data_IF_025674658472
#
_entry.id   IF_025674658472
#
_cell.length_a   1.000
_cell.length_b   1.000
_cell.length_c   1.000
_cell.angle_alpha   90.00
_cell.angle_beta   90.00
_cell.angle_gamma   90.00
#
_symmetry.space_group_name_H-M   'P 1'
#
loop_
_entity.id
_entity.type
_entity.pdbx_description
1 polymer ?
#
# COMPACT_ATOMS: atom_id res chain seq x y z
N UNK A 1 -35.66 44.65 -33.66
CA UNK A 1 -34.07 44.61 -32.90
C UNK A 1 -33.93 42.84 -32.17
N UNK A 2 -33.40 42.41 -33.01
CA UNK A 2 -33.37 40.70 -32.70
C UNK A 2 -32.10 41.07 -31.12
N UNK A 3 -32.74 40.37 -29.72
CA UNK A 3 -31.48 40.04 -28.97
C UNK A 3 -31.22 38.91 -29.14
N UNK A 4 -29.62 39.24 -29.72
CA UNK A 4 -28.99 37.73 -29.46
C UNK A 4 -28.51 37.57 -28.11
N UNK A 5 -29.25 36.63 -27.51
CA UNK A 5 -28.66 36.02 -25.93
C UNK A 5 -27.60 35.06 -26.67
N UNK A 6 -26.46 35.51 -25.75
CA UNK A 6 -25.44 34.70 -26.22
C UNK A 6 -25.56 33.24 -25.19
N UNK A 7 -24.82 32.18 -25.43
CA UNK A 7 -25.06 31.11 -24.79
C UNK A 7 -23.80 31.48 -23.65
N UNK A 8 -24.29 31.06 -22.63
CA UNK A 8 -23.70 31.43 -20.99
C UNK A 8 -22.06 30.05 -21.92
N UNK A 9 -21.24 30.01 -21.70
CA UNK A 9 -20.33 29.41 -21.41
C UNK A 9 -19.91 28.97 -20.06
N UNK A 10 -20.40 27.66 -19.83
CA UNK A 10 -20.40 26.61 -18.36
C UNK A 10 -19.20 26.82 -18.20
N UNK A 11 -18.70 27.54 -16.95
CA UNK A 11 -17.23 27.20 -16.52
C UNK A 11 -16.74 26.15 -16.00
N UNK A 12 -15.65 25.59 -16.75
CA UNK A 12 -14.87 24.28 -16.29
C UNK A 12 -14.36 24.36 -15.10
N UNK A 13 -15.04 23.25 -14.37
CA UNK A 13 -14.24 23.02 -12.94
C UNK A 13 -13.45 21.52 -12.83
N UNK A 14 -12.66 21.78 -11.77
CA UNK A 14 -11.60 20.60 -11.62
C UNK A 14 -12.06 19.31 -11.81
N UNK A 15 -13.92 18.93 -11.19
CA UNK A 15 -14.47 18.01 -11.11
C UNK A 15 -14.43 17.69 -12.77
N UNK A 16 -14.56 18.30 -14.10
CA UNK A 16 -14.61 18.33 -14.86
C UNK A 16 -13.06 17.22 -16.01
N UNK A 17 -12.47 17.28 -14.94
CA UNK A 17 -11.09 16.41 -15.02
C UNK A 17 -10.75 15.31 -14.25
N UNK A 18 -12.15 14.86 -13.37
CA UNK A 18 -11.59 14.00 -12.76
C UNK A 18 -11.37 12.56 -13.97
N UNK A 19 -10.63 11.72 -13.77
CA UNK A 19 -10.27 10.54 -14.23
C UNK A 19 -10.90 9.30 -13.73
N UNK A 20 -11.68 9.08 -15.07
CA UNK A 20 -12.34 8.01 -14.46
C UNK A 20 -12.03 6.17 -15.83
N UNK A 21 -11.95 5.19 -14.92
CA UNK A 21 -12.24 4.30 -15.40
C UNK A 21 -14.12 3.50 -15.53
N UNK A 22 -14.15 3.09 -16.39
CA UNK A 22 -15.84 2.04 -16.70
C UNK A 22 -15.20 0.75 -16.76
N UNK A 23 -14.28 -0.02 -16.75
CA UNK A 23 -13.93 -1.48 -16.58
C UNK A 23 -12.87 -1.97 -15.62
N UNK A 24 -12.85 -2.87 -15.14
CA UNK A 24 -11.67 -3.57 -14.12
C UNK A 24 -10.32 -3.44 -14.95
N UNK A 25 -9.34 -3.13 -14.32
CA UNK A 25 -8.02 -3.18 -14.79
C UNK A 25 -7.14 -4.52 -14.55
N UNK A 26 -6.90 -5.23 -15.82
CA UNK A 26 -6.03 -6.21 -16.40
C UNK A 26 -5.10 -6.28 -14.89
N UNK A 27 -4.09 -5.71 -14.62
CA UNK A 27 -2.97 -6.05 -13.94
C UNK A 27 -2.87 -4.38 -13.10
N UNK A 28 -2.02 -4.04 -12.40
CA UNK A 28 -1.17 -3.41 -11.38
C UNK A 28 -0.68 -2.09 -12.35
N UNK A 29 -0.38 -2.62 -13.68
CA UNK A 29 -0.12 -1.36 -14.55
C UNK A 29 -1.30 -0.60 -14.80
N UNK A 30 -2.37 -0.94 -14.93
CA UNK A 30 -3.74 -0.27 -14.90
C UNK A 30 -4.19 0.58 -13.30
N UNK A 31 -2.93 0.81 -12.54
CA UNK A 31 -3.46 1.23 -11.05
C UNK A 31 -3.63 2.97 -11.25
N UNK A 32 -4.47 3.75 -10.32
CA UNK A 32 -4.94 4.67 -10.35
C UNK A 32 -4.13 5.26 -9.23
N UNK A 33 -3.23 6.64 -9.21
CA UNK A 33 -2.29 6.93 -8.02
C UNK A 33 -3.66 7.25 -7.03
N UNK A 34 -3.37 7.39 -6.16
CA UNK A 34 -3.70 8.56 -4.85
C UNK A 34 -2.78 8.60 -3.85
N UNK A 35 -2.91 9.87 -2.92
CA UNK A 35 -1.76 9.89 -2.31
C UNK A 35 -1.25 11.27 -1.42
N UNK A 36 -1.00 11.18 -0.34
CA UNK A 36 -0.88 12.64 0.57
C UNK A 36 0.49 12.94 1.28
N UNK A 37 0.76 13.74 1.70
CA UNK A 37 1.93 14.02 2.59
C UNK A 37 3.09 13.25 1.56
N UNK A 38 3.45 11.89 2.58
CA UNK A 38 5.19 10.94 2.55
C UNK A 38 4.02 9.44 2.12
N UNK A 39 2.91 9.72 1.90
CA UNK A 39 2.17 8.11 1.31
C UNK A 39 1.59 7.90 -0.12
N UNK A 40 1.83 7.31 -0.68
CA UNK A 40 1.31 7.16 -1.93
C UNK A 40 0.68 5.35 -2.51
N UNK A 41 -0.80 5.70 -3.26
CA UNK A 41 -1.14 4.45 -3.33
C UNK A 41 -1.40 4.37 -4.78
N UNK A 42 -1.11 2.48 -5.02
CA UNK A 42 -1.80 2.39 -6.28
C UNK A 42 -2.99 1.59 -6.53
N UNK A 43 -3.87 2.06 -6.41
CA UNK A 43 -5.38 1.47 -6.75
C UNK A 43 -6.03 1.09 -7.94
N UNK A 44 -6.32 -0.46 -8.37
CA UNK A 44 -6.93 -0.89 -9.35
C UNK A 44 -7.49 -2.05 -8.99
N UNK A 45 -8.77 -2.63 -9.53
CA UNK A 45 -9.52 -3.55 -9.66
C UNK A 45 -9.18 -4.63 -10.59
N UNK A 46 -9.13 -6.19 -9.80
CA UNK A 46 -9.10 -7.08 -10.54
C UNK A 46 -9.71 -8.65 -9.93
N UNK A 47 -10.27 -9.06 -11.44
CA UNK A 47 -11.07 -10.22 -10.55
C UNK A 47 -12.01 -9.87 -9.61
N UNK A 48 -12.81 -8.21 -9.73
CA UNK A 48 -13.67 -8.22 -8.69
C UNK A 48 -12.99 -7.98 -7.06
N UNK A 49 -11.82 -7.94 -6.88
CA UNK A 49 -10.76 -7.71 -5.98
C UNK A 49 -10.31 -6.03 -5.97
N UNK A 50 -10.53 -5.12 -4.92
CA UNK A 50 -9.79 -4.15 -4.74
C UNK A 50 -8.09 -4.46 -4.10
N UNK A 51 -7.26 -3.76 -4.60
CA UNK A 51 -6.15 -3.86 -4.57
C UNK A 51 -5.42 -2.52 -4.80
N UNK A 52 -4.62 -2.78 -3.70
CA UNK A 52 -4.16 -1.35 -2.85
C UNK A 52 -2.32 -2.05 -2.85
N UNK A 53 -1.72 -1.27 -4.20
CA UNK A 53 -0.17 -1.55 -3.88
C UNK A 53 0.24 0.27 -2.48
N UNK A 54 0.84 -0.10 -1.11
CA UNK A 54 1.09 1.50 -0.60
C UNK A 54 2.70 1.52 -0.30
N UNK A 55 2.76 2.97 -0.21
CA UNK A 55 4.38 3.65 -0.13
C UNK A 55 4.18 4.33 0.60
N UNK A 56 5.53 4.60 1.23
CA UNK A 56 5.80 5.47 2.45
C UNK A 56 7.03 6.45 1.96
N UNK A 57 7.41 7.03 2.08
CA UNK A 57 8.72 7.91 1.56
C UNK A 57 9.76 6.93 3.03
N UNK A 58 10.89 7.04 2.21
CA UNK A 58 12.25 6.89 3.24
C UNK A 58 11.90 4.92 3.98
N UNK A 59 11.74 4.42 3.06
CA UNK A 59 11.06 2.68 3.06
C UNK A 59 12.18 2.18 2.55
N UNK A 60 13.33 2.14 2.82
CA UNK A 60 14.82 1.92 2.45
C UNK A 60 15.55 0.62 3.00
N UNK A 61 15.69 -0.14 2.31
CA UNK A 61 16.49 -1.64 2.86
C UNK A 61 17.88 -1.64 3.24
N UNK A 62 18.48 -2.13 3.36
CA UNK A 62 19.71 -2.51 3.56
C UNK A 62 20.49 -2.59 2.16
N UNK A 63 20.39 -2.87 1.07
CA UNK A 63 20.79 -2.62 -0.37
C UNK A 63 19.95 -1.10 -0.76
N UNK A 64 19.86 -0.57 0.11
CA UNK A 64 19.28 1.13 -0.36
C UNK A 64 18.01 0.99 -1.60
N UNK A 65 17.13 -0.17 -1.65
CA UNK A 65 16.04 0.37 -2.26
C UNK A 65 15.03 0.80 -1.44
N UNK A 66 14.11 1.79 -2.54
CA UNK A 66 12.76 2.26 -2.02
C UNK A 66 11.55 1.13 -2.17
N UNK A 67 11.36 0.17 -0.89
CA UNK A 67 10.32 -0.39 -0.99
C UNK A 67 8.78 -0.06 -0.77
N UNK A 68 7.88 -0.36 -1.59
CA UNK A 68 6.25 -0.41 -1.35
C UNK A 68 6.14 -1.67 0.40
N UNK A 69 5.68 -0.66 1.05
CA UNK A 69 5.13 -1.47 2.15
C UNK A 69 4.78 -2.83 2.18
N UNK A 70 3.55 -3.34 1.31
CA UNK A 70 2.95 -4.67 0.80
C UNK A 70 1.55 -3.96 -0.24
N UNK A 71 0.72 -5.15 -0.03
CA UNK A 71 -0.48 -5.24 -1.14
C UNK A 71 -1.24 -5.32 -0.08
N UNK A 72 -2.56 -4.45 -0.10
CA UNK A 72 -3.87 -4.68 0.62
C UNK A 72 -5.00 -5.17 -0.71
N UNK A 73 -5.41 -6.34 -0.40
CA UNK A 73 -6.25 -6.86 -1.49
C UNK A 73 -7.36 -7.09 -0.42
N UNK A 74 -9.04 -6.37 -1.00
CA UNK A 74 -10.30 -6.38 -0.34
C UNK A 74 -11.14 -7.15 -1.27
N UNK A 75 -11.62 -8.15 -0.44
CA UNK A 75 -12.56 -8.81 -1.65
C UNK A 75 -14.10 -8.87 -0.37
N UNK A 76 -15.28 -8.44 -1.37
CA UNK A 76 -16.40 -8.33 -1.04
C UNK A 76 -17.27 -9.97 -1.67
N UNK A 77 -18.29 -10.19 -0.67
CA UNK A 77 -19.11 -11.03 -0.37
C UNK A 77 -20.21 -11.02 -0.64
N UNK A 78 -21.26 -10.99 -1.51
CA UNK A 78 -20.80 -10.75 -2.84
C UNK A 78 -20.18 -10.00 -3.59
N UNK A 79 -19.48 -10.47 -4.61
CA UNK A 79 -18.21 -9.90 -5.51
C UNK A 79 -19.26 -8.86 -6.29
N UNK A 80 -19.05 -7.78 -6.23
CA UNK A 80 -19.46 -6.43 -7.08
C UNK A 80 -18.78 -5.33 -8.08
N UNK A 81 -17.75 -5.68 -7.60
CA UNK A 81 -16.50 -4.66 -8.10
C UNK A 81 -15.92 -5.05 -9.55
N UNK A 82 -16.50 -6.14 -10.54
CA UNK A 82 -16.56 -6.97 -11.40
C UNK A 82 -17.74 -6.69 -12.41
N UNK A 83 -18.73 -6.37 -11.55
CA UNK A 83 -20.35 -6.61 -11.80
C UNK A 83 -20.89 -5.11 -13.30
N UNK A 84 -22.08 -5.02 -13.21
CA UNK A 84 -22.72 -3.72 -14.05
C UNK A 84 -22.26 -3.13 -13.08
N UNK A 85 -22.39 -1.66 -13.69
CA UNK A 85 -21.97 -0.06 -13.72
C UNK A 85 -20.37 0.05 -12.85
N UNK A 86 -19.72 -0.77 -13.53
CA UNK A 86 -18.51 -0.58 -12.56
C UNK A 86 -17.92 1.16 -13.08
N UNK A 87 -17.39 1.77 -11.88
CA UNK A 87 -16.64 2.68 -12.07
C UNK A 87 -15.71 3.20 -10.66
N UNK A 88 -14.11 3.46 -11.15
CA UNK A 88 -13.23 3.64 -10.97
C UNK A 88 -12.61 5.49 -10.92
N UNK A 89 -12.96 5.78 -9.69
CA UNK A 89 -13.21 7.80 -10.31
C UNK A 89 -11.48 8.24 -9.70
N UNK A 90 -10.96 8.65 -9.72
CA UNK A 90 -10.20 9.78 -9.37
C UNK A 90 -11.01 11.30 -8.93
N UNK A 91 -11.06 11.63 -7.92
CA UNK A 91 -11.69 13.18 -7.28
C UNK A 91 -10.65 14.00 -7.36
N UNK A 92 -10.39 14.60 -8.63
CA UNK A 92 -9.11 15.69 -8.47
C UNK A 92 -8.91 16.74 -7.28
N UNK A 93 -10.36 17.69 -7.21
CA UNK A 93 -10.43 18.25 -6.42
C UNK A 93 -10.12 18.00 -4.70
N UNK A 94 -10.40 16.75 -4.59
CA UNK A 94 -10.72 16.22 -2.85
C UNK A 94 -9.70 15.56 -3.07
N UNK A 95 -8.90 14.83 -3.56
CA UNK A 95 -7.75 14.07 -3.46
C UNK A 95 -8.19 12.39 -2.98
N UNK A 96 -9.53 11.93 -3.56
CA UNK A 96 -9.26 10.73 -3.09
C UNK A 96 -10.46 9.85 -4.41
N UNK A 97 -9.96 8.65 -4.55
CA UNK A 97 -10.43 7.51 -5.63
C UNK A 97 -11.76 7.20 -4.93
N UNK A 98 -12.77 6.63 -5.86
CA UNK A 98 -14.17 6.09 -5.08
C UNK A 98 -14.21 4.66 -6.57
N UNK A 99 -14.47 3.55 -5.87
CA UNK A 99 -14.72 2.08 -6.39
C UNK A 99 -15.87 1.74 -6.30
N UNK A 100 -17.03 2.13 -7.34
CA UNK A 100 -18.23 1.17 -7.26
C UNK A 100 -18.59 0.29 -8.22
N UNK A 101 -19.35 -0.49 -8.44
CA UNK A 101 -20.30 -1.47 -8.80
C UNK A 101 -21.20 -2.25 -8.31
N UNK A 102 -21.54 -3.15 -9.14
CA UNK A 102 -23.21 -3.96 -8.62
C UNK A 102 -23.31 -4.97 -9.27
N UNK A 103 -23.69 -6.31 -8.76
CA UNK A 103 -23.86 -7.15 -8.87
C UNK A 103 -24.85 -7.47 -8.34
N UNK A 104 -26.37 -8.33 -9.09
CA UNK A 104 -27.37 -9.47 -8.31
C UNK A 104 -28.27 -8.50 -7.11
N UNK A 105 -28.22 -7.05 -7.78
CA UNK A 105 -28.71 -5.91 -6.95
C UNK A 105 -28.02 -5.54 -5.51
N UNK A 106 -26.93 -6.57 -5.23
CA UNK A 106 -25.87 -5.52 -4.01
C UNK A 106 -24.81 -4.32 -4.95
N UNK A 107 -25.12 -3.32 -4.47
CA UNK A 107 -24.11 -2.05 -5.02
C UNK A 107 -23.60 -1.97 -3.83
N UNK A 108 -22.48 -1.38 -3.95
CA UNK A 108 -20.87 -0.90 -3.16
C UNK A 108 -20.08 0.04 -3.57
N UNK A 109 -19.47 0.74 -2.66
CA UNK A 109 -18.80 1.68 -2.80
C UNK A 109 -17.35 2.25 -2.12
N UNK A 110 -16.21 1.94 -2.55
CA UNK A 110 -15.42 1.97 -1.67
C UNK A 110 -14.74 3.10 -2.16
N UNK A 111 -14.49 4.37 -1.10
CA UNK A 111 -13.66 5.65 -1.00
C UNK A 111 -12.50 5.28 -0.57
N UNK A 112 -11.37 5.76 -0.76
CA UNK A 112 -9.86 5.72 -0.70
C UNK A 112 -8.72 7.14 -0.30
N UNK A 113 -8.53 6.86 0.35
CA UNK A 113 -7.49 8.21 0.38
C UNK A 113 -6.39 8.31 1.23
N UNK A 114 -6.09 9.49 1.56
CA UNK A 114 -4.66 9.54 2.51
C UNK A 114 -4.96 10.63 3.29
N UNK A 115 -4.88 10.72 4.66
CA UNK A 115 -4.45 11.89 5.53
C UNK A 115 -2.90 12.72 5.43
N UNK A 116 -3.22 14.12 5.09
CA UNK A 116 -2.08 14.95 4.93
C UNK A 116 -1.06 15.29 5.89
N UNK A 117 -1.87 14.57 7.22
CA UNK A 117 -1.07 15.22 8.54
C UNK A 117 -0.61 14.34 9.48
N UNK A 118 -1.24 13.09 9.15
CA UNK A 118 -1.03 11.62 9.71
C UNK A 118 -0.88 10.57 9.11
N UNK A 119 -0.19 9.80 9.17
CA UNK A 119 0.89 8.65 8.02
C UNK A 119 -0.41 7.33 8.74
N UNK A 120 -1.52 8.09 7.64
CA UNK A 120 -2.56 7.03 7.55
C UNK A 120 -3.47 6.93 5.85
N UNK A 121 -3.59 5.64 5.42
CA UNK A 121 -3.88 5.35 4.51
C UNK A 121 -5.96 4.53 5.06
N UNK A 122 -6.69 5.31 4.21
CA UNK A 122 -8.09 4.52 4.78
C UNK A 122 -8.37 4.29 3.61
N UNK A 123 -9.61 3.24 4.10
CA UNK A 123 -10.56 2.46 2.63
C UNK A 123 -11.69 2.54 3.16
N UNK A 124 -12.52 3.01 2.98
CA UNK A 124 -14.16 2.97 3.55
C UNK A 124 -15.01 2.32 2.72
N UNK A 125 -15.75 1.24 3.26
CA UNK A 125 -16.91 0.37 2.11
C UNK A 125 -18.52 0.84 2.67
N UNK A 126 -19.04 1.09 1.67
CA UNK A 126 -20.54 1.02 2.03
C UNK A 126 -20.93 0.62 0.85
N UNK A 127 -22.69 -0.30 1.45
CA UNK A 127 -23.08 -0.82 0.44
C UNK A 127 -24.18 -0.87 0.72
N UNK A 128 -25.73 -0.92 -0.20
CA UNK A 128 -26.72 -1.34 0.10
C UNK A 128 -27.44 -2.33 0.74
N UNK A 129 -26.57 -3.37 0.74
CA UNK A 129 -26.81 -4.76 1.53
C UNK A 129 -25.93 -5.12 1.93
N UNK A 130 -26.04 -5.80 3.19
CA UNK A 130 -25.10 -6.64 4.01
C UNK A 130 -24.13 -7.30 3.61
N UNK A 131 -23.19 -7.20 3.36
CA UNK A 131 -21.76 -8.02 2.68
C UNK A 131 -21.14 -8.31 3.60
N UNK A 132 -19.96 -9.69 3.24
CA UNK A 132 -18.72 -10.52 3.89
C UNK A 132 -17.65 -9.72 3.28
N UNK A 133 -16.85 -9.37 4.42
CA UNK A 133 -15.47 -8.90 3.55
C UNK A 133 -14.83 -9.92 4.20
N UNK A 134 -13.37 -10.04 3.35
CA UNK A 134 -12.17 -10.70 3.64
C UNK A 134 -11.17 -9.85 3.22
N UNK A 135 -9.66 -9.29 4.21
CA UNK A 135 -8.84 -8.21 3.71
C UNK A 135 -7.51 -9.21 3.96
N UNK A 136 -7.49 -9.07 2.77
CA UNK A 136 -5.59 -9.59 2.81
C UNK A 136 -4.74 -8.30 2.93
N UNK A 137 -3.45 -8.38 4.19
CA UNK A 137 -1.91 -7.64 3.62
C UNK A 137 -1.44 -9.03 2.98
N UNK A 138 -0.89 -8.43 2.10
CA UNK A 138 -0.23 -9.46 0.97
C UNK A 138 1.39 -9.02 1.03
N UNK A 139 2.57 -9.47 1.57
CA UNK A 139 4.05 -9.19 1.18
C UNK A 139 4.95 -10.98 0.31
N UNK A 140 5.55 -9.83 -0.51
CA UNK A 140 6.59 -10.89 -1.19
C UNK A 140 7.67 -10.90 -0.61
N UNK A 141 7.75 -9.96 0.91
CA UNK A 141 8.72 -10.13 1.62
C UNK A 141 9.21 -10.99 2.64
N UNK A 142 8.28 -12.21 2.25
CA UNK A 142 7.41 -13.09 4.00
C UNK A 142 9.03 -14.19 3.93
N UNK A 143 9.65 -14.01 3.71
CA UNK A 143 11.08 -14.79 3.43
C UNK A 143 12.16 -14.37 2.94
N UNK A 144 13.44 -14.26 2.99
CA UNK A 144 14.65 -14.14 2.46
C UNK A 144 14.96 -14.98 1.24
N UNK A 145 15.17 -13.77 0.29
CA UNK A 145 15.69 -14.67 -0.96
C UNK A 145 17.05 -13.67 -1.68
N UNK A 146 17.60 -14.57 -2.13
CA UNK A 146 18.93 -14.69 -3.09
C UNK A 146 17.92 -13.14 -4.21
N UNK A 147 18.51 -12.14 -4.30
CA UNK A 147 18.06 -11.44 -5.31
C UNK A 147 18.79 -11.57 -7.08
N UNK A 148 17.63 -11.43 -7.80
CA UNK A 148 18.10 -11.87 -9.19
C UNK A 148 19.01 -11.06 -9.39
N UNK A 149 19.78 -11.23 -10.59
CA UNK A 149 20.64 -9.73 -11.21
C UNK A 149 20.07 -8.89 -11.87
N UNK A 150 18.87 -8.97 -12.40
CA UNK A 150 17.90 -7.35 -12.92
C UNK A 150 17.25 -6.87 -11.23
N UNK A 151 16.55 -7.67 -10.09
CA UNK A 151 16.20 -6.97 -9.51
C UNK A 151 17.12 -5.90 -8.51
N UNK A 152 18.37 -6.40 -8.84
CA UNK A 152 19.71 -4.83 -8.45
C UNK A 152 19.64 -3.52 -9.00
N UNK A 153 18.94 -3.04 -9.89
CA UNK A 153 18.34 -2.24 -11.01
C UNK A 153 17.31 -1.40 -10.13
N UNK A 154 16.60 -1.96 -8.92
CA UNK A 154 15.82 -1.49 -8.33
C UNK A 154 16.49 -1.15 -6.96
N UNK A 155 17.77 -1.06 -6.59
CA UNK A 155 18.98 -1.14 -5.49
C UNK A 155 20.39 -0.14 -6.30
N UNK A 156 20.91 0.10 -5.13
CA UNK A 156 22.05 0.66 -5.08
C UNK A 156 23.97 -0.10 -5.71
N UNK A 157 23.20 -1.13 -6.13
CA UNK A 157 24.42 -2.14 -6.64
C UNK A 157 24.21 -2.14 -7.86
N UNK A 158 23.00 -2.02 -8.59
CA UNK A 158 22.59 -2.04 -9.88
C UNK A 158 23.68 -3.13 -10.70
N UNK A 159 24.80 -2.90 -11.09
CA UNK A 159 26.14 -3.84 -12.15
C UNK A 159 26.74 -4.77 -11.04
N UNK A 160 26.80 -3.92 -9.56
CA UNK A 160 28.46 -4.41 -9.28
C UNK A 160 27.23 -5.43 -7.92
N UNK A 161 26.35 -6.05 -7.85
CA UNK A 161 25.72 -6.45 -6.71
C UNK A 161 26.98 -8.01 -6.24
N UNK A 162 26.90 -7.85 -4.68
CA UNK A 162 28.33 -9.30 -3.97
C UNK A 162 26.91 -10.30 -4.95
N UNK A 163 27.75 -11.83 -4.73
CA UNK A 163 27.35 -13.08 -5.19
C UNK A 163 26.67 -13.36 -3.89
N UNK A 164 25.62 -13.91 -4.51
CA UNK A 164 24.08 -13.64 -3.56
C UNK A 164 23.43 -12.81 -2.44
N UNK A 165 23.22 -11.31 -3.29
CA UNK A 165 22.89 -10.75 -2.63
C UNK A 165 21.38 -11.06 -2.02
N UNK A 166 20.80 -10.69 -0.91
CA UNK A 166 20.01 -11.17 -0.34
C UNK A 166 19.12 -9.85 -0.39
N UNK A 167 17.86 -10.17 -0.52
CA UNK A 167 16.42 -8.88 -0.21
C UNK A 167 16.10 -9.90 1.15
N UNK A 168 16.29 -9.05 2.38
CA UNK A 168 15.49 -9.72 3.74
C UNK A 168 13.90 -9.75 4.23
N UNK A 169 13.34 -10.68 4.55
CA UNK A 169 11.88 -10.66 5.12
C UNK A 169 11.46 -9.56 6.10
N UNK A 170 10.21 -9.23 5.66
CA UNK A 170 9.71 -8.17 6.79
C UNK A 170 9.57 -9.35 8.22
N UNK A 171 9.26 -8.65 9.59
CA UNK A 171 8.74 -8.74 10.28
C UNK A 171 7.06 -9.08 10.26
N UNK A 172 6.19 -10.14 9.97
CA UNK A 172 4.88 -10.04 9.63
C UNK A 172 4.00 -10.64 10.81
N UNK A 173 2.71 -10.30 11.63
CA UNK A 173 2.16 -11.32 12.47
C UNK A 173 0.95 -10.31 12.42
N UNK A 174 0.26 -11.94 13.27
CA UNK A 174 -1.08 -11.42 13.75
C UNK A 174 -0.69 -10.77 15.00
N UNK A 175 -1.49 -9.08 15.57
CA UNK A 175 -1.47 -8.92 16.98
C UNK A 175 -2.94 -8.91 17.28
N UNK A 176 -3.89 -9.91 17.86
CA UNK A 176 -5.15 -9.49 18.16
C UNK A 176 -5.74 -9.71 16.99
N UNK A 177 -6.59 -8.68 16.48
CA UNK A 177 -7.53 -9.02 15.43
C UNK A 177 -6.82 -7.32 13.88
N UNK A 178 -5.63 -7.41 14.83
CA UNK A 178 -4.46 -5.77 13.42
C UNK A 178 -3.78 -6.93 12.31
N UNK A 179 -3.25 -6.57 11.99
CA UNK A 179 -1.41 -7.19 10.97
C UNK A 179 -0.87 -6.29 11.21
N UNK A 180 0.54 -6.70 12.01
CA UNK A 180 1.79 -5.51 12.10
C UNK A 180 2.50 -6.08 10.89
N UNK A 181 3.27 -5.47 10.51
CA UNK A 181 4.32 -5.42 9.55
C UNK A 181 5.46 -4.31 9.51
N UNK A 182 6.80 -5.24 9.69
CA UNK A 182 7.68 -3.99 9.69
C UNK A 182 9.40 -4.96 9.05
N UNK A 183 9.87 -3.60 8.52
CA UNK A 183 11.49 -3.87 7.81
C UNK A 183 12.40 -3.23 9.11
N UNK A 184 13.65 -3.72 9.41
CA UNK A 184 14.39 -3.64 10.63
C UNK A 184 15.96 -3.73 10.22
N UNK A 185 16.16 -2.58 9.54
CA UNK A 185 17.80 -3.06 8.75
C UNK A 185 18.66 -3.60 9.52
N UNK A 186 19.34 -4.11 9.01
CA UNK A 186 20.99 -5.08 9.89
C UNK A 186 21.96 -4.31 9.11
N UNK A 187 22.64 -4.77 9.63
CA UNK A 187 24.54 -4.20 9.57
C UNK A 187 25.14 -5.70 9.12
N UNK A 188 25.94 -5.89 8.23
CA UNK A 188 26.02 -4.87 7.49
C UNK A 188 24.87 -4.71 6.12
N UNK A 189 25.47 -3.17 5.21
CA UNK A 189 24.48 -2.32 4.49
C UNK A 189 25.23 -1.82 3.33
N UNK A 190 24.91 -1.27 2.62
CA UNK A 190 25.17 -0.76 1.41
C UNK A 190 26.08 0.11 1.58
N UNK A 191 25.94 1.03 2.70
CA UNK A 191 26.53 2.08 3.22
C UNK A 191 28.06 1.80 4.13
N UNK A 192 28.34 0.31 4.29
CA UNK A 192 29.47 -0.18 4.50
C UNK A 192 30.23 -0.54 3.63
N UNK A 193 29.62 -1.57 2.73
CA UNK A 193 30.26 -2.00 1.16
C UNK A 193 31.00 -0.47 0.41
N UNK A 194 30.12 0.70 0.35
CA UNK A 194 30.58 1.51 -0.62
C UNK A 194 31.93 2.44 0.85
N UNK A 195 31.71 2.44 1.68
CA UNK A 195 32.75 3.29 2.90
C UNK A 195 34.13 2.48 2.32
N UNK A 196 34.36 1.18 2.72
CA UNK A 196 35.55 0.02 2.48
C UNK A 196 35.23 0.32 0.32
N UNK A 197 34.65 0.47 -0.09
CA UNK A 197 35.14 0.36 -1.53
C UNK A 197 35.86 1.73 -1.70
N UNK A 198 35.82 3.14 -1.32
CA UNK A 198 36.38 4.02 -1.74
C UNK A 198 37.58 4.18 -0.45
N UNK A 199 38.04 2.94 0.26
CA UNK A 199 38.82 3.22 1.33
C UNK A 199 38.88 3.59 2.34
N UNK A 200 37.52 4.18 2.96
CA UNK A 200 37.51 5.41 3.60
C UNK A 200 37.12 5.15 5.47
N UNK A 201 37.47 3.42 5.58
CA UNK A 201 36.93 2.87 6.76
C UNK A 201 37.45 3.69 7.95
N UNK A 202 38.84 4.56 8.04
CA UNK A 202 39.38 5.21 9.18
C UNK A 202 38.56 5.90 9.74
N UNK A 203 37.58 6.83 8.65
CA UNK A 203 36.72 7.63 9.20
C UNK A 203 34.98 7.47 8.97
N UNK A 204 34.86 6.06 8.91
CA UNK A 204 33.91 5.55 9.14
C UNK A 204 32.43 6.15 10.22
N UNK A 205 33.24 6.33 10.87
CA UNK A 205 32.32 6.54 12.85
C UNK A 205 32.09 8.63 12.59
N UNK A 206 32.76 9.01 11.60
CA UNK A 206 32.03 10.53 10.98
C UNK A 206 31.12 10.44 9.75
N UNK A 207 31.14 9.51 9.22
CA UNK A 207 30.20 9.16 7.91
C UNK A 207 29.04 9.19 8.56
N UNK A 208 27.43 9.78 7.84
CA UNK A 208 26.17 9.86 8.35
C UNK A 208 25.75 8.25 7.56
N UNK A 209 25.51 7.44 7.98
CA UNK A 209 24.75 6.22 8.13
C UNK A 209 23.24 6.44 7.44
N UNK A 210 22.59 6.16 7.03
CA UNK A 210 21.01 6.81 6.88
C UNK A 210 20.13 5.64 7.26
N UNK A 211 20.54 4.26 6.85
CA UNK A 211 20.03 3.08 6.90
C UNK A 211 20.86 2.25 7.85
N UNK A 212 21.45 2.56 9.12
CA UNK A 212 21.45 2.22 10.03
C UNK A 212 20.08 2.09 10.97
N UNK A 213 20.07 0.98 11.53
CA UNK A 213 18.77 0.83 12.47
C UNK A 213 17.31 1.74 12.05
N UNK A 214 17.42 1.86 10.71
CA UNK A 214 16.27 1.96 9.72
C UNK A 214 15.26 1.12 9.97
N UNK A 215 14.04 1.63 10.73
CA UNK A 215 12.70 0.41 11.23
C UNK A 215 11.68 1.34 9.93
N UNK A 216 10.86 0.54 9.24
CA UNK A 216 9.84 1.06 8.41
C UNK A 216 8.40 0.11 8.69
N UNK A 217 7.71 -0.08 8.31
CA UNK A 217 6.45 -0.66 8.42
C UNK A 217 5.11 -0.15 8.78
N UNK A 218 4.23 -0.83 9.37
CA UNK A 218 2.60 -0.41 10.16
C UNK A 218 1.85 -1.30 10.81
N UNK A 219 0.99 -1.22 10.79
CA UNK A 219 -0.33 -1.93 11.02
C UNK A 219 -1.72 -1.76 10.11
N UNK A 220 -2.06 -2.39 9.92
CA UNK A 220 -3.70 -3.15 9.06
C UNK A 220 -4.79 -3.10 10.03
N UNK A 221 -5.40 -2.40 10.31
CA UNK A 221 -6.64 -2.18 11.30
C UNK A 221 -7.98 -2.17 10.29
N UNK A 222 -9.29 -3.06 11.22
CA UNK A 222 -10.08 -2.79 10.38
C UNK A 222 -11.22 -3.38 12.02
N UNK A 223 -12.65 -2.61 12.13
CA UNK A 223 -13.23 -2.52 13.24
C UNK A 223 -14.34 -3.62 12.97
N UNK A 224 -14.36 -4.55 13.94
CA UNK A 224 -15.24 -5.71 13.89
C UNK A 224 -14.79 -6.57 12.89
N UNK A 225 -13.51 -6.66 12.48
CA UNK A 225 -12.27 -7.74 11.97
C UNK A 225 -12.40 -8.62 12.57
N UNK A 226 -11.71 -10.08 12.61
CA UNK A 226 -10.95 -10.72 13.22
C UNK A 226 -9.47 -12.08 12.36
N UNK A 227 -8.65 -12.20 13.18
CA UNK A 227 -7.98 -13.11 12.33
C UNK A 227 -8.13 -14.08 11.37
N UNK A 228 -8.33 -14.32 10.60
CA UNK A 228 -8.58 -15.91 9.30
C UNK A 228 -7.60 -16.27 8.62
N UNK A 229 -6.42 -16.25 9.41
CA UNK A 229 -5.20 -16.91 9.02
C UNK A 229 -4.51 -16.58 8.10
N UNK A 230 -3.55 -17.36 7.58
CA UNK A 230 -2.76 -16.88 5.91
C UNK A 230 -2.82 -17.76 4.46
N UNK A 231 -2.46 -17.31 4.07
CA UNK A 231 -2.36 -17.66 2.42
C UNK A 231 -1.51 -17.55 1.63
N UNK A 232 -0.98 -18.53 0.70
CA UNK A 232 0.30 -18.71 -0.10
C UNK A 232 -0.82 -18.43 -1.85
N UNK A 233 0.25 -17.64 -2.28
CA UNK A 233 -0.34 -16.68 -3.49
C UNK A 233 1.04 -16.39 -4.52
N UNK A 234 0.83 -16.50 -5.81
CA UNK A 234 1.53 -15.98 -6.94
C UNK A 234 0.88 -14.39 -7.61
N UNK A 235 1.12 -13.32 -7.74
CA UNK A 235 0.89 -12.25 -8.34
C UNK A 235 2.17 -12.03 -9.69
N UNK A 236 1.97 -12.19 -10.93
CA UNK A 236 2.88 -11.72 -11.94
C UNK A 236 3.55 -12.90 -11.64
N UNK A 237 5.02 -13.03 -11.73
CA UNK A 237 5.70 -13.58 -11.91
C UNK A 237 6.56 -13.71 -9.88
N UNK A 238 5.53 -13.20 -8.92
CA UNK A 238 6.22 -12.90 -7.61
C UNK A 238 5.93 -13.75 -6.75
N UNK A 239 5.71 -14.41 -6.13
CA UNK A 239 5.31 -15.48 -4.63
C UNK A 239 5.04 -14.68 -3.39
N UNK A 240 3.65 -14.61 -2.76
CA UNK A 240 3.59 -13.60 -1.63
C UNK A 240 2.94 -14.53 -1.00
N UNK A 241 2.78 -14.22 0.66
CA UNK A 241 1.68 -14.40 1.68
C UNK A 241 1.14 -13.29 1.90
N UNK A 242 -0.47 -13.74 2.14
CA UNK A 242 -1.50 -13.16 2.85
C UNK A 242 -1.34 -13.35 4.38
N UNK A 243 -1.92 -12.46 4.97
CA UNK A 243 -2.67 -12.21 6.35
C UNK A 243 -3.47 -11.86 6.56
N UNK A 244 -4.88 -13.02 6.66
CA UNK A 244 -5.91 -12.17 6.68
C UNK A 244 -6.71 -12.20 7.82
N UNK A 245 -7.62 -10.75 7.59
CA UNK A 245 -8.94 -10.65 8.12
C UNK A 245 -9.94 -10.33 7.88
N UNK A 246 -11.10 -11.23 8.19
CA UNK A 246 -12.51 -11.11 8.08
C UNK A 246 -13.39 -10.16 8.86
N UNK A 247 -14.65 -9.92 8.22
CA UNK A 247 -15.82 -8.90 9.28
C UNK A 247 -16.10 -10.39 10.12
N UNK A 248 -17.03 -9.66 11.39
CA UNK A 248 -17.34 -10.60 12.12
C UNK A 248 -18.84 -11.15 11.67
N UNK A 249 -19.11 -10.34 11.04
CA UNK A 249 -20.75 -10.47 10.77
C UNK A 249 -20.86 -9.77 9.48
N UNK A 250 -22.17 -9.84 8.50
CA UNK A 250 -22.05 -9.14 7.36
C UNK A 250 -22.52 -7.71 7.71
N UNK A 251 -22.18 -6.65 7.02
CA UNK A 251 -22.19 -4.85 7.49
C UNK A 251 -22.37 -4.22 5.92
N UNK A 252 -23.43 -3.56 6.33
CA UNK A 252 -23.60 -2.66 4.78
C UNK A 252 -22.99 -1.30 4.79
N UNK A 253 -21.56 -1.21 5.69
CA UNK A 253 -20.14 0.04 6.18
C UNK A 253 -19.57 -0.60 6.89
N UNK A 254 -18.71 -0.44 6.83
CA UNK A 254 -17.18 -0.50 7.36
C UNK A 254 -15.65 0.02 6.92
N UNK A 255 -15.00 0.50 7.96
CA UNK A 255 -14.05 1.11 7.41
C UNK A 255 -12.33 0.27 7.85
N UNK A 256 -11.50 0.78 7.12
CA UNK A 256 -9.97 0.09 7.47
C UNK A 256 -8.75 1.36 7.33
N UNK A 257 -8.11 1.52 7.66
CA UNK A 257 -7.05 1.70 7.81
C UNK A 257 -5.69 1.17 7.97
N UNK A 258 -4.31 1.81 7.68
CA UNK A 258 -3.22 1.32 7.61
C UNK A 258 -2.14 2.46 7.33
N UNK A 259 -2.02 2.53 8.46
CA UNK A 259 -1.04 3.46 9.61
C UNK A 259 0.30 3.04 9.04
N UNK A 260 1.23 3.56 9.10
CA UNK A 260 2.46 3.60 8.56
C UNK A 260 3.44 4.31 9.54
N UNK A 261 5.11 3.84 9.90
CA UNK A 261 5.75 4.69 10.92
C UNK A 261 7.13 3.92 9.96
N UNK A 262 8.11 5.16 10.08
CA UNK A 262 9.26 4.81 10.08
C UNK A 262 10.41 5.59 10.64
N UNK A 263 11.33 4.98 11.23
CA UNK A 263 12.32 6.12 12.34
C UNK A 263 13.64 5.03 12.46
N UNK A 264 14.61 5.65 12.64
CA UNK A 264 15.96 5.30 13.07
C UNK A 264 16.06 4.85 14.27
N UNK A 265 15.45 3.39 14.80
CA UNK A 265 15.45 3.37 16.20
C UNK A 265 15.19 1.49 16.43
N UNK A 266 15.50 1.45 17.46
CA UNK A 266 15.11 0.17 17.70
C UNK A 266 13.70 -0.64 17.56
N UNK A 267 13.22 -1.69 17.49
CA UNK A 267 11.74 -1.78 16.80
C UNK A 267 11.24 -1.52 18.10
N UNK A 268 11.43 -2.23 19.16
CA UNK A 268 10.91 -1.50 20.76
C UNK A 268 10.12 0.03 20.82
N UNK A 269 11.36 0.69 20.18
CA UNK A 269 10.67 2.11 20.06
C UNK A 269 10.00 2.41 18.73
N UNK A 270 10.01 1.50 17.56
CA UNK A 270 9.46 2.14 16.55
C UNK A 270 8.42 1.90 16.83
N UNK A 271 7.91 0.81 17.46
CA UNK A 271 6.48 -0.27 17.95
C UNK A 271 5.68 1.02 18.69
N UNK A 272 6.66 1.48 19.98
CA UNK A 272 5.81 2.21 20.47
C UNK A 272 5.35 3.47 19.54
N UNK A 273 5.76 3.97 19.08
CA UNK A 273 5.73 5.23 17.81
C UNK A 273 4.33 4.52 17.02
N UNK A 274 4.86 3.70 16.52
CA UNK A 274 3.61 3.08 15.71
C UNK A 274 2.35 2.77 16.63
N UNK A 275 1.97 2.59 17.89
CA UNK A 275 1.22 2.04 18.76
C UNK A 275 0.20 3.81 19.35
N UNK A 276 1.39 4.71 19.34
CA UNK A 276 0.74 6.07 19.20
C UNK A 276 -0.20 6.45 17.98
N UNK A 277 0.36 6.01 16.78
CA UNK A 277 -0.74 6.63 16.05
C UNK A 277 -2.37 6.16 15.89
N UNK A 278 -2.15 4.95 16.46
CA UNK A 278 -3.71 4.10 15.99
C UNK A 278 -4.55 4.51 17.61
N UNK A 279 -4.18 5.42 18.71
CA UNK A 279 -4.97 5.81 19.66
C UNK A 279 -5.75 7.43 19.59
#
# INVERSE_FOLDING_TARGET
MVAMSSPAVSQQTIADYNVVWDTPSKNSSESMPCGAGDIGLNVWVENSDLLIYIARSGSFDENNALLKSGRLRLKLSPSVFDGNNFKQELHLQNGYITVSGEKDGVKATARIWVDVFHPVAHVEVNSNKKVNAELAYESWRYRDRVLQARENFGNSYKWAAPKNNIGRKDSIAFEGNKVVFYHHNQSPNIFDAAVAQQAMDSVKGELYNPLKDLCFGGVLVADNFTAAGTSDGRYTDTDFRGWKLKNNRPASSFAISVYLNTAQNTVTHWKRSLDSLVT
#
